data_IF_828494765201
#
_entry.id   IF_828494765201
#
_cell.length_a   1.000
_cell.length_b   1.000
_cell.length_c   1.000
_cell.angle_alpha   90.00
_cell.angle_beta   90.00
_cell.angle_gamma   90.00
#
_symmetry.space_group_name_H-M   'P 1'
#
loop_
_entity.id
_entity.type
_entity.pdbx_description
1 polymer ?
#
# COMPACT_ATOMS: atom_id res chain seq x y z
N UNK A 1 14.41 18.69 1.07
CA UNK A 1 13.33 17.24 1.07
C UNK A 1 12.27 17.61 -0.41
N UNK A 2 12.25 17.33 -0.52
CA UNK A 2 11.14 17.87 -1.87
C UNK A 2 9.96 16.30 -1.80
N UNK A 3 9.12 16.13 -0.50
CA UNK A 3 8.07 15.26 -0.43
C UNK A 3 6.92 15.70 -1.64
N UNK A 4 6.89 14.62 -2.35
CA UNK A 4 6.20 14.57 -3.54
C UNK A 4 4.85 13.98 -3.32
N UNK A 5 4.50 13.09 -2.19
CA UNK A 5 3.50 12.32 -2.02
C UNK A 5 2.75 13.01 -0.42
N UNK A 6 1.63 13.26 -0.87
CA UNK A 6 0.99 13.99 0.70
C UNK A 6 0.48 13.36 1.83
N UNK A 7 0.09 13.43 3.22
CA UNK A 7 -0.27 12.24 4.18
C UNK A 7 -1.42 11.34 3.60
N UNK A 8 -2.04 12.23 3.16
CA UNK A 8 -3.57 11.91 2.19
C UNK A 8 -3.03 10.39 1.20
N UNK A 9 -2.29 10.88 0.43
CA UNK A 9 -2.02 9.56 -0.53
C UNK A 9 -1.35 8.50 0.57
N UNK A 10 -0.39 9.02 0.95
CA UNK A 10 0.38 7.58 2.10
C UNK A 10 -0.41 6.89 3.32
N UNK A 11 -2.31 7.66 3.80
CA UNK A 11 -2.64 7.27 4.75
C UNK A 11 -3.58 6.30 3.82
N UNK A 12 -4.29 6.58 2.75
CA UNK A 12 -4.58 5.36 1.50
C UNK A 12 -3.89 4.17 1.36
N UNK A 13 -2.58 4.36 1.27
CA UNK A 13 -2.05 3.16 0.82
C UNK A 13 -1.34 2.36 1.61
N UNK A 14 -1.52 2.85 2.61
CA UNK A 14 -0.84 2.69 4.33
C UNK A 14 -2.20 1.52 4.94
N UNK A 15 -3.36 2.28 4.82
CA UNK A 15 -5.01 1.93 4.95
C UNK A 15 -5.37 0.55 4.04
N UNK A 16 -5.07 0.61 2.83
CA UNK A 16 -5.16 -0.44 2.13
C UNK A 16 -3.94 -1.20 2.00
N UNK A 17 -2.98 -1.41 2.31
CA UNK A 17 -2.00 -1.99 2.57
C UNK A 17 -1.76 -3.09 3.35
N UNK A 18 -2.12 -2.74 4.75
CA UNK A 18 -2.49 -2.61 5.93
C UNK A 18 -3.92 -3.52 5.94
N UNK A 19 -5.16 -3.18 5.33
CA UNK A 19 -6.20 -3.76 4.74
C UNK A 19 -5.73 -5.15 4.81
N UNK A 20 -5.03 -5.34 3.14
CA UNK A 20 -4.83 -6.56 2.41
C UNK A 20 -4.16 -7.02 3.08
N UNK A 21 -3.32 -6.99 3.78
CA UNK A 21 -2.36 -7.76 4.45
C UNK A 21 -2.91 -8.71 5.49
N UNK A 22 -4.15 -7.66 6.56
CA UNK A 22 -4.58 -8.55 7.50
C UNK A 22 -6.08 -9.14 6.69
N UNK A 23 -6.43 -8.73 6.06
CA UNK A 23 -7.53 -9.25 4.80
C UNK A 23 -7.59 -10.88 5.40
N UNK A 24 -6.95 -11.69 4.91
CA UNK A 24 -6.63 -13.54 5.20
C UNK A 24 -7.25 -13.49 7.42
N UNK A 25 -6.64 -12.73 7.63
CA UNK A 25 -6.88 -13.06 9.12
C UNK A 25 -8.47 -12.53 9.87
N UNK A 26 -8.80 -11.65 9.20
CA UNK A 26 -9.97 -11.11 9.24
C UNK A 26 -11.14 -11.50 9.28
N UNK A 27 -11.12 -12.43 7.90
CA UNK A 27 -11.72 -12.88 7.21
C UNK A 27 -12.20 -14.35 6.60
N UNK A 28 -13.18 -15.00 7.14
CA UNK A 28 -13.42 -16.94 6.69
C UNK A 28 -13.59 -17.07 5.15
N UNK A 29 -13.27 -16.16 4.49
CA UNK A 29 -13.48 -16.69 3.26
C UNK A 29 -12.30 -18.12 2.55
N UNK A 30 -13.34 -19.05 1.71
CA UNK A 30 -12.80 -20.20 1.21
C UNK A 30 -11.74 -19.83 0.01
N UNK A 31 -11.35 -18.75 -0.12
CA UNK A 31 -9.87 -18.05 -1.19
C UNK A 31 -9.05 -18.46 0.01
N UNK A 32 -8.66 -18.29 1.14
CA UNK A 32 -7.89 -18.09 1.92
C UNK A 32 -7.36 -19.84 2.33
N UNK A 33 -8.24 -20.71 2.31
CA UNK A 33 -7.29 -22.08 2.36
C UNK A 33 -6.56 -22.28 1.62
N UNK A 34 -6.33 -21.69 0.29
CA UNK A 34 -5.20 -21.58 -0.68
C UNK A 34 -4.20 -21.18 -0.56
N UNK A 35 -3.40 -21.93 0.55
CA UNK A 35 -2.10 -21.47 1.04
C UNK A 35 -1.22 -20.31 -0.02
N UNK A 36 -1.19 -20.59 -1.01
CA UNK A 36 -0.49 -19.80 -2.31
C UNK A 36 -1.39 -18.50 -2.36
N UNK A 37 -2.67 -18.24 -2.66
CA UNK A 37 -3.24 -16.86 -2.56
C UNK A 37 -3.29 -16.23 -1.28
N UNK A 38 -3.28 -17.09 0.07
CA UNK A 38 -3.32 -16.42 1.31
C UNK A 38 -1.44 -15.35 1.23
N UNK A 39 -0.93 -15.77 0.92
CA UNK A 39 0.44 -15.24 0.82
C UNK A 39 0.81 -14.62 -0.34
N UNK A 40 0.12 -14.92 -1.30
CA UNK A 40 0.34 -13.55 -2.57
C UNK A 40 -0.57 -12.47 -1.94
N UNK A 41 -1.40 -12.20 -1.67
CA UNK A 41 -1.92 -10.82 -0.58
C UNK A 41 -1.88 -10.31 0.13
N UNK A 42 -0.62 -11.31 1.28
CA UNK A 42 -0.19 -10.30 2.13
C UNK A 42 1.40 -10.23 1.71
N UNK A 43 1.81 -10.45 0.51
CA UNK A 43 2.90 -9.85 -0.18
C UNK A 43 2.87 -8.86 -0.18
N UNK A 44 1.27 -8.29 -1.06
CA UNK A 44 1.23 -7.32 -2.23
C UNK A 44 0.14 -6.36 -1.24
N UNK A 45 -0.02 -6.73 0.04
CA UNK A 45 -0.45 -6.01 1.05
C UNK A 45 0.90 -5.21 1.64
N UNK A 46 1.89 -6.34 2.40
CA UNK A 46 2.96 -5.32 2.88
C UNK A 46 3.72 -4.61 1.42
N UNK A 47 4.11 -5.04 0.32
CA UNK A 47 4.51 -4.08 -0.29
C UNK A 47 4.13 -2.95 -0.55
N UNK A 48 2.60 -2.91 -0.36
CA UNK A 48 1.45 -1.57 -0.85
C UNK A 48 2.00 -0.69 0.52
N UNK A 49 2.10 -1.18 1.38
CA UNK A 49 1.48 -0.32 2.71
C UNK A 49 3.74 -0.24 2.80
N UNK A 50 4.56 -0.77 2.71
CA UNK A 50 6.16 -0.62 2.50
C UNK A 50 6.23 0.46 1.69
N UNK A 51 5.78 0.57 0.17
CA UNK A 51 5.47 1.44 -0.43
C UNK A 51 5.00 2.89 -0.34
N UNK A 52 4.27 3.26 1.30
CA UNK A 52 4.19 4.28 1.47
C UNK A 52 5.37 4.92 2.17
N UNK A 53 6.02 4.24 3.08
CA UNK A 53 7.08 4.61 3.75
C UNK A 53 8.77 5.46 3.20
N UNK A 54 8.26 5.52 1.78
CA UNK A 54 9.38 5.78 1.19
C UNK A 54 9.05 7.62 0.83
N UNK A 55 8.25 8.23 1.52
CA UNK A 55 7.80 9.50 1.12
C UNK A 55 7.64 10.14 -0.04
N UNK A 56 8.63 9.30 -1.05
CA UNK A 56 9.54 9.79 -2.37
C UNK A 56 8.81 8.50 -3.20
N UNK A 57 7.47 8.80 -4.10
CA UNK A 57 7.41 8.39 -5.47
C UNK A 57 8.55 9.10 -6.37
N UNK A 58 9.27 8.17 -6.97
CA UNK A 58 10.41 8.34 -8.09
C UNK A 58 9.11 8.80 -9.57
N UNK A 59 7.96 7.99 -9.52
CA UNK A 59 7.16 8.36 -10.60
C UNK A 59 6.46 9.45 -10.58
N UNK A 60 5.93 9.62 -9.40
CA UNK A 60 5.56 11.18 -9.53
C UNK A 60 6.23 12.36 -9.27
N UNK A 61 7.61 11.88 -9.43
CA UNK A 61 8.87 12.67 -9.46
C UNK A 61 8.76 13.00 -10.86
N UNK A 62 9.01 12.00 -11.64
CA UNK A 62 8.87 11.96 -13.27
C UNK A 62 7.48 12.67 -14.03
N UNK A 63 6.57 12.75 -13.37
CA UNK A 63 5.10 12.62 -13.96
C UNK A 63 5.12 14.55 -13.63
N UNK A 64 5.70 15.34 -12.36
CA UNK A 64 5.88 16.30 -12.03
C UNK A 64 4.83 16.42 -11.27
N UNK A 65 3.98 15.73 -10.94
CA UNK A 65 2.13 15.68 -9.84
C UNK A 65 3.07 15.64 -8.36
N UNK A 66 2.92 16.81 -7.67
CA UNK A 66 2.74 17.15 -6.47
C UNK A 66 2.09 16.80 -5.17
N UNK A 67 1.58 16.08 -4.80
CA UNK A 67 0.00 15.75 -3.54
C UNK A 67 0.45 16.35 -2.80
N UNK A 68 1.44 16.83 -1.55
CA UNK A 68 2.20 17.30 -0.90
C UNK A 68 1.96 18.80 -0.39
N UNK A 69 1.34 19.39 -1.18
CA UNK A 69 0.86 20.36 -1.41
C UNK A 69 -0.74 20.68 -1.50
N UNK A 70 -1.33 19.44 -1.75
CA UNK A 70 -3.02 19.72 -1.45
C UNK A 70 -3.24 18.89 0.54
#
# INVERSE_FOLDING_TARGET
>A
MTCNVGNLDRLIRLVLGVGLFLSPYLTHFSIWDIGAARIAVMVVGALLAFSSALRFCPLYRLLGINTCRV
#
